data_IF_703256550207
#
_entry.id   IF_703256550207
#
_cell.length_a   1.000
_cell.length_b   1.000
_cell.length_c   1.000
_cell.angle_alpha   90.00
_cell.angle_beta   90.00
_cell.angle_gamma   90.00
#
_symmetry.space_group_name_H-M   'P 1'
#
loop_
_entity.id
_entity.type
_entity.pdbx_description
1 polymer ?
#
# COMPACT_ATOMS: atom_id res chain seq x y z
N UNK A 1 3.28 -45.45 74.07
CA UNK A 1 2.91 -43.77 74.13
C UNK A 1 1.92 -43.41 72.94
N UNK A 2 0.50 -43.00 73.15
CA UNK A 2 -0.37 -43.01 71.82
C UNK A 2 -0.18 -42.60 70.32
N UNK A 3 -1.08 -42.99 69.82
CA UNK A 3 -1.01 -42.54 68.47
C UNK A 3 -1.82 -40.98 68.55
N UNK A 4 -1.30 -39.96 67.88
CA UNK A 4 -2.09 -38.82 67.40
C UNK A 4 -2.29 -39.01 65.85
N UNK A 5 -3.52 -39.44 65.47
CA UNK A 5 -3.94 -39.05 64.20
C UNK A 5 -4.86 -37.67 64.06
N UNK A 6 -4.05 -36.84 63.41
CA UNK A 6 -4.88 -35.41 62.89
C UNK A 6 -6.31 -35.98 62.27
N UNK A 7 -7.15 -35.37 62.90
CA UNK A 7 -8.82 -35.73 62.50
C UNK A 7 -9.03 -34.70 61.62
N UNK A 8 -8.21 -34.63 59.90
CA UNK A 8 -9.13 -33.41 58.84
C UNK A 8 -10.08 -33.91 58.43
N UNK A 9 -10.97 -32.72 59.41
CA UNK A 9 -12.16 -32.52 58.99
C UNK A 9 -11.93 -31.75 57.28
N UNK A 10 -13.01 -32.57 56.45
CA UNK A 10 -13.05 -32.35 55.30
C UNK A 10 -14.20 -31.55 54.97
N UNK A 11 -13.61 -30.23 54.36
CA UNK A 11 -14.30 -28.88 54.99
C UNK A 11 -15.23 -28.94 53.94
N UNK A 12 -16.77 -28.97 54.15
CA UNK A 12 -17.96 -28.98 53.29
C UNK A 12 -17.97 -27.97 52.30
N UNK A 13 -17.77 -28.02 50.86
CA UNK A 13 -17.91 -27.70 49.84
C UNK A 13 -19.15 -26.47 50.16
N UNK A 14 -18.73 -25.03 51.28
CA UNK A 14 -19.57 -24.12 51.14
C UNK A 14 -20.50 -23.46 49.94
N UNK A 15 -21.78 -24.25 49.90
CA UNK A 15 -22.96 -23.40 48.27
C UNK A 15 -22.65 -22.00 47.94
N UNK A 16 -22.19 -21.19 48.93
CA UNK A 16 -21.86 -20.22 48.67
C UNK A 16 -20.56 -19.90 47.39
N UNK A 17 -19.38 -20.81 48.18
CA UNK A 17 -18.04 -20.61 47.20
C UNK A 17 -18.48 -21.73 45.71
N UNK A 18 -19.20 -22.06 46.01
CA UNK A 18 -19.89 -23.18 44.58
C UNK A 18 -20.63 -21.97 43.47
N UNK A 19 -21.45 -21.09 44.04
CA UNK A 19 -21.95 -20.27 43.60
C UNK A 19 -21.07 -18.99 43.08
N UNK A 20 -20.08 -18.22 43.87
CA UNK A 20 -19.36 -17.48 43.30
C UNK A 20 -18.11 -18.26 42.40
N UNK A 21 -17.83 -19.09 42.30
CA UNK A 21 -16.76 -19.87 41.43
C UNK A 21 -17.79 -19.98 40.16
N UNK A 22 -18.95 -19.90 40.04
CA UNK A 22 -19.63 -20.10 38.76
C UNK A 22 -19.77 -18.85 38.12
N UNK A 23 -19.92 -17.93 39.20
CA UNK A 23 -20.06 -16.46 38.76
C UNK A 23 -18.84 -15.76 37.88
N UNK A 24 -17.73 -16.43 38.43
CA UNK A 24 -16.63 -16.17 37.61
C UNK A 24 -16.10 -16.43 36.78
N UNK A 25 -16.16 -17.71 36.53
CA UNK A 25 -16.23 -18.21 34.91
C UNK A 25 -17.63 -17.93 33.98
N UNK A 26 -18.77 -17.56 34.45
CA UNK A 26 -19.46 -17.22 33.53
C UNK A 26 -18.79 -15.71 33.03
N UNK A 27 -18.08 -14.84 34.09
CA UNK A 27 -17.79 -13.54 34.16
C UNK A 27 -16.61 -13.64 32.53
N UNK A 28 -16.04 -14.17 32.83
CA UNK A 28 -14.50 -14.75 32.29
C UNK A 28 -15.24 -15.31 31.09
N UNK A 29 -16.14 -16.04 30.43
CA UNK A 29 -16.12 -16.41 29.48
C UNK A 29 -17.02 -15.60 28.45
N UNK A 30 -18.04 -14.46 29.49
CA UNK A 30 -18.32 -13.50 28.54
C UNK A 30 -17.74 -12.63 28.28
N UNK A 31 -16.38 -12.42 28.90
CA UNK A 31 -15.15 -11.03 28.16
C UNK A 31 -14.88 -12.23 27.00
N UNK A 32 -14.01 -13.29 27.06
CA UNK A 32 -14.10 -14.17 25.96
C UNK A 32 -14.97 -13.52 24.91
N UNK A 33 -15.98 -14.07 25.08
CA UNK A 33 -17.33 -14.23 23.74
C UNK A 33 -17.12 -12.68 23.23
N UNK A 34 -16.50 -11.57 23.96
CA UNK A 34 -16.33 -10.00 23.66
C UNK A 34 -15.52 -9.75 22.95
N UNK A 35 -14.45 -10.64 23.34
CA UNK A 35 -13.08 -10.68 22.82
C UNK A 35 -13.30 -10.90 21.08
N UNK A 36 -13.83 -12.42 21.27
CA UNK A 36 -14.06 -13.02 19.76
C UNK A 36 -15.00 -12.34 18.78
N UNK A 37 -16.19 -11.12 19.26
CA UNK A 37 -16.96 -10.24 17.70
C UNK A 37 -15.70 -9.23 17.80
N UNK A 38 -14.45 -9.01 18.11
CA UNK A 38 -14.09 -8.07 17.20
C UNK A 38 -12.91 -8.30 16.35
N UNK A 39 -13.71 -9.19 15.36
CA UNK A 39 -12.94 -9.51 13.81
C UNK A 39 -13.39 -8.21 13.24
N UNK A 40 -12.27 -7.47 12.68
CA UNK A 40 -12.51 -6.23 12.16
C UNK A 40 -13.15 -6.91 10.76
N UNK A 41 -14.48 -6.33 10.45
CA UNK A 41 -14.97 -6.63 9.05
C UNK A 41 -14.68 -5.50 7.67
N UNK A 42 -13.70 -4.54 8.25
CA UNK A 42 -13.43 -3.67 6.66
C UNK A 42 -12.69 -4.21 5.68
N UNK A 43 -13.86 -4.30 4.97
CA UNK A 43 -13.39 -5.13 3.17
C UNK A 43 -11.82 -4.06 2.93
N UNK A 44 -10.61 -4.43 2.84
CA UNK A 44 -9.94 -3.51 2.12
C UNK A 44 -10.44 -3.48 0.48
N UNK A 45 -10.61 -2.59 0.15
CA UNK A 45 -10.90 -1.94 -1.14
C UNK A 45 -9.92 -1.82 -1.85
N UNK A 46 -9.23 -2.32 -2.59
CA UNK A 46 -7.86 -2.18 -2.98
C UNK A 46 -8.60 -1.11 -4.18
N UNK A 47 -8.51 -0.07 -4.47
CA UNK A 47 -8.36 0.97 -5.47
C UNK A 47 -7.23 1.02 -6.21
N UNK A 48 -7.13 1.45 -7.44
CA UNK A 48 -6.25 1.71 -8.61
C UNK A 48 -5.85 3.31 -7.92
N UNK A 49 -4.51 3.36 -8.01
CA UNK A 49 -4.15 4.54 -7.30
C UNK A 49 -3.89 5.41 -9.13
N UNK A 50 -4.72 7.05 -8.60
CA UNK A 50 -4.80 7.59 -10.16
C UNK A 50 -3.78 8.05 -11.01
N UNK A 51 -3.67 7.64 -11.76
CA UNK A 51 -2.15 7.79 -12.59
C UNK A 51 -2.18 9.60 -12.84
N UNK A 52 -0.94 10.08 -11.83
CA UNK A 52 -0.93 11.90 -12.43
C UNK A 52 -0.59 11.91 -13.73
N UNK A 53 -1.31 12.64 -15.12
CA UNK A 53 -0.93 12.75 -16.39
C UNK A 53 0.42 13.07 -16.60
N UNK A 54 1.23 12.72 -17.50
CA UNK A 54 2.57 13.59 -17.79
C UNK A 54 2.57 15.02 -18.76
N UNK A 55 2.89 16.17 -18.38
CA UNK A 55 3.29 17.54 -18.69
C UNK A 55 2.47 17.12 -20.28
N UNK A 56 1.48 17.88 -21.17
CA UNK A 56 1.11 17.93 -22.44
C UNK A 56 2.09 17.80 -23.13
N UNK A 57 2.92 18.67 -22.61
CA UNK A 57 4.64 19.21 -23.64
C UNK A 57 5.51 17.91 -23.82
N UNK A 58 5.52 16.81 -23.02
CA UNK A 58 6.49 15.56 -22.74
C UNK A 58 5.58 14.66 -24.09
N UNK A 59 4.53 14.87 -24.32
CA UNK A 59 3.67 13.79 -25.29
C UNK A 59 3.39 14.64 -26.43
N UNK A 60 3.86 15.99 -26.56
CA UNK A 60 3.58 16.63 -27.85
C UNK A 60 4.42 15.99 -29.05
N UNK A 61 3.76 15.78 -29.99
CA UNK A 61 4.54 15.73 -31.52
C UNK A 61 5.72 16.09 -31.60
N UNK A 62 7.37 15.50 -31.84
CA UNK A 62 7.99 16.30 -32.16
C UNK A 62 7.93 17.06 -33.17
N UNK A 63 8.72 18.56 -33.09
CA UNK A 63 8.05 19.35 -34.49
C UNK A 63 9.11 18.99 -35.74
N UNK A 64 8.48 18.13 -36.80
CA UNK A 64 9.06 18.36 -38.54
C UNK A 64 9.49 19.78 -39.13
N UNK A 65 10.79 19.66 -38.66
CA UNK A 65 11.04 20.90 -39.85
C UNK A 65 11.06 20.63 -41.49
N UNK A 66 10.26 22.07 -41.83
CA UNK A 66 10.35 21.96 -43.45
C UNK A 66 11.25 21.67 -44.49
N UNK A 67 10.79 20.83 -45.19
CA UNK A 67 11.82 20.53 -46.51
C UNK A 67 11.87 21.37 -47.83
N UNK A 68 12.61 22.03 -48.24
CA UNK A 68 12.23 22.64 -49.05
C UNK A 68 12.20 21.57 -50.62
N UNK A 69 11.31 22.28 -51.62
CA UNK A 69 11.63 21.24 -52.85
C UNK A 69 12.76 21.54 -53.55
N UNK A 70 13.71 22.57 -53.27
CA UNK A 70 15.15 22.86 -53.64
C UNK A 70 15.87 23.28 -52.36
N UNK A 71 16.91 22.40 -52.41
CA UNK A 71 17.87 22.36 -51.56
C UNK A 71 19.29 23.11 -51.63
N UNK A 72 19.55 24.15 -51.48
CA UNK A 72 20.94 24.60 -52.13
C UNK A 72 21.84 24.05 -50.66
N UNK A 73 23.20 23.35 -50.55
CA UNK A 73 23.93 22.89 -49.83
C UNK A 73 23.65 23.65 -48.28
N UNK A 74 24.36 24.70 -48.67
CA UNK A 74 24.37 25.78 -47.01
C UNK A 74 22.62 25.49 -46.11
N UNK A 75 21.29 25.50 -47.14
CA UNK A 75 20.61 24.99 -46.33
C UNK A 75 20.15 23.81 -45.85
N UNK A 76 20.84 23.04 -46.67
CA UNK A 76 21.07 21.11 -46.16
C UNK A 76 21.53 21.26 -44.83
N UNK A 77 22.86 22.08 -44.71
CA UNK A 77 23.62 22.48 -43.42
C UNK A 77 22.52 22.83 -42.02
N UNK A 78 21.72 24.23 -42.24
CA UNK A 78 20.33 24.08 -41.51
C UNK A 78 19.80 23.45 -40.89
N UNK A 79 19.12 22.57 -42.11
CA UNK A 79 17.82 21.81 -42.10
C UNK A 79 18.37 20.42 -40.79
N UNK A 80 19.91 20.35 -41.18
CA UNK A 80 20.24 19.23 -40.48
C UNK A 80 20.38 19.50 -38.89
N UNK A 81 21.23 20.55 -39.05
CA UNK A 81 21.15 21.17 -37.39
C UNK A 81 19.45 21.48 -36.80
N UNK A 82 18.73 21.83 -37.64
CA UNK A 82 17.06 21.65 -36.67
C UNK A 82 16.65 20.20 -36.73
N UNK A 83 16.97 19.34 -37.59
CA UNK A 83 16.50 17.97 -37.48
C UNK A 83 17.59 17.38 -36.49
N UNK A 84 18.84 17.26 -35.95
CA UNK A 84 19.73 17.21 -34.80
C UNK A 84 18.83 17.47 -33.61
N UNK A 85 18.84 19.17 -33.50
CA UNK A 85 17.93 19.89 -32.61
C UNK A 85 16.74 18.89 -32.04
N UNK A 86 15.71 19.10 -33.28
CA UNK A 86 14.84 17.98 -32.47
C UNK A 86 14.57 16.97 -32.07
N UNK A 87 15.75 15.82 -32.99
CA UNK A 87 16.07 14.66 -31.84
C UNK A 87 16.33 14.72 -30.56
N UNK A 88 17.75 15.77 -30.40
CA UNK A 88 17.77 15.81 -29.15
C UNK A 88 16.66 16.19 -28.37
N UNK A 89 15.57 17.48 -28.34
CA UNK A 89 14.75 17.11 -27.67
C UNK A 89 13.78 16.41 -27.26
N UNK A 90 13.49 15.20 -28.37
CA UNK A 90 12.77 14.15 -28.41
C UNK A 90 13.74 12.85 -26.97
N UNK A 91 14.67 13.61 -27.48
CA UNK A 91 15.73 12.11 -26.00
C UNK A 91 15.56 12.64 -24.92
N UNK A 92 15.74 13.97 -24.69
CA UNK A 92 15.67 14.55 -23.37
C UNK A 92 13.75 13.97 -23.14
N UNK A 93 13.10 14.61 -23.72
CA UNK A 93 11.28 14.30 -23.58
C UNK A 93 11.55 12.77 -23.21
N UNK A 94 11.80 11.67 -23.98
CA UNK A 94 12.08 10.52 -23.73
C UNK A 94 12.54 9.92 -22.36
N UNK A 95 13.64 10.87 -22.17
CA UNK A 95 14.56 10.64 -20.69
C UNK A 95 13.21 11.16 -19.40
N UNK A 96 12.91 12.35 -19.49
CA UNK A 96 11.88 12.53 -18.48
C UNK A 96 10.53 11.80 -18.27
N UNK A 97 10.26 11.43 -19.29
CA UNK A 97 8.88 10.35 -19.15
C UNK A 97 9.56 9.41 -18.54
N UNK A 98 10.32 8.20 -18.65
CA UNK A 98 10.89 7.56 -18.39
C UNK A 98 11.14 7.67 -16.70
N UNK A 99 11.96 8.82 -16.12
CA UNK A 99 12.18 9.67 -14.76
C UNK A 99 10.67 9.43 -13.82
N UNK A 100 9.69 9.92 -15.43
CA UNK A 100 8.31 10.23 -14.42
C UNK A 100 7.65 8.96 -14.19
N UNK A 101 7.74 8.23 -14.73
CA UNK A 101 6.91 6.56 -14.97
C UNK A 101 7.85 5.68 -13.74
N UNK A 102 9.30 5.98 -13.30
CA UNK A 102 10.07 5.14 -12.67
C UNK A 102 9.75 5.74 -11.21
N UNK A 103 8.95 6.98 -11.04
CA UNK A 103 8.50 7.62 -9.77
C UNK A 103 7.06 7.04 -9.60
N UNK A 104 6.42 6.61 -10.13
CA UNK A 104 5.33 5.47 -10.05
C UNK A 104 5.47 4.08 -9.78
N UNK A 105 6.41 3.59 -9.88
CA UNK A 105 7.01 2.29 -9.41
C UNK A 105 7.35 2.11 -8.37
#
# INVERSE_FOLDING_TARGET
MQKSRSHWTHREPRLISGLLLRMMIALIALCLLAQLSGCNNTRTVYVKVPVVPLPASLTADTPQPEIPDNLTWGQSLDLNVSLLSALGQCNRDKTDIRQAESKRQ
#
